data_IF_546697980897
#
_entry.id   IF_546697980897
#
_cell.length_a   1.000
_cell.length_b   1.000
_cell.length_c   1.000
_cell.angle_alpha   90.00
_cell.angle_beta   90.00
_cell.angle_gamma   90.00
#
_symmetry.space_group_name_H-M   'P 1'
#
loop_
_entity.id
_entity.type
_entity.pdbx_description
1 polymer ?
#
# COMPACT_ATOMS: atom_id res chain seq x y z
N UNK A 1 -34.09 -14.25 7.84
CA UNK A 1 -33.80 -13.54 8.90
C UNK A 1 -31.85 -13.74 9.56
N UNK A 2 -31.23 -12.76 8.88
CA UNK A 2 -29.74 -13.20 9.18
C UNK A 2 -29.66 -12.65 10.33
N UNK A 3 -29.49 -13.98 11.59
CA UNK A 3 -29.03 -14.34 12.34
C UNK A 3 -27.70 -12.62 12.88
N UNK A 4 -28.46 -12.20 14.07
CA UNK A 4 -27.45 -10.85 14.36
C UNK A 4 -25.92 -11.22 14.95
N UNK A 5 -25.15 -11.24 14.09
CA UNK A 5 -24.23 -11.69 15.04
C UNK A 5 -23.39 -10.36 15.71
N UNK A 6 -23.94 -9.06 15.63
CA UNK A 6 -23.41 -8.03 16.47
C UNK A 6 -23.42 -7.77 17.48
N UNK A 7 -23.91 -8.57 18.67
CA UNK A 7 -23.96 -9.20 19.86
C UNK A 7 -22.46 -9.80 20.24
N UNK A 8 -22.35 -10.85 19.44
CA UNK A 8 -21.69 -12.12 19.94
C UNK A 8 -19.94 -11.34 19.38
N UNK A 9 -20.23 -10.59 18.47
CA UNK A 9 -18.66 -9.73 18.38
C UNK A 9 -18.51 -8.90 19.08
N UNK A 10 -19.46 -7.65 19.76
CA UNK A 10 -19.25 -7.21 20.77
C UNK A 10 -18.67 -7.90 22.13
N UNK A 11 -19.74 -8.99 22.77
CA UNK A 11 -18.68 -9.72 23.65
C UNK A 11 -17.44 -10.20 23.73
N UNK A 12 -17.32 -10.58 22.26
CA UNK A 12 -15.68 -11.12 21.97
C UNK A 12 -14.84 -10.03 22.10
N UNK A 13 -15.32 -8.76 22.48
CA UNK A 13 -14.17 -7.82 22.73
C UNK A 13 -14.14 -7.61 24.40
N UNK A 14 -15.19 -7.75 25.10
CA UNK A 14 -15.33 -8.02 26.29
C UNK A 14 -13.90 -7.66 27.19
N UNK A 15 -13.61 -7.14 28.24
CA UNK A 15 -12.72 -6.96 29.19
C UNK A 15 -13.09 -8.27 30.10
N UNK A 16 -14.09 -8.87 30.29
CA UNK A 16 -14.59 -9.49 31.16
C UNK A 16 -14.36 -10.99 30.28
N UNK A 17 -13.26 -11.83 30.86
CA UNK A 17 -12.82 -12.89 30.23
C UNK A 17 -14.09 -14.35 30.21
N UNK A 18 -15.38 -14.66 30.97
CA UNK A 18 -16.37 -15.38 30.91
C UNK A 18 -16.77 -15.10 29.77
N UNK A 19 -17.71 -14.08 29.35
CA UNK A 19 -18.38 -13.14 28.34
C UNK A 19 -17.44 -13.50 27.38
N UNK A 20 -15.90 -12.88 27.29
CA UNK A 20 -15.30 -13.05 25.66
C UNK A 20 -15.40 -14.55 25.57
N UNK A 21 -14.76 -15.58 26.15
CA UNK A 21 -14.75 -16.98 25.73
C UNK A 21 -15.42 -17.45 25.55
N UNK A 22 -17.00 -17.11 26.11
CA UNK A 22 -18.22 -17.65 26.13
C UNK A 22 -18.68 -16.87 24.17
N UNK A 23 -18.46 -15.81 24.17
CA UNK A 23 -18.58 -15.78 22.41
C UNK A 23 -18.07 -16.07 21.54
N UNK A 24 -16.36 -16.22 22.10
CA UNK A 24 -15.34 -17.06 21.15
C UNK A 24 -15.94 -18.47 20.48
N UNK A 25 -16.51 -19.38 21.63
CA UNK A 25 -17.01 -20.41 21.85
C UNK A 25 -18.70 -20.23 20.64
N UNK A 26 -19.22 -19.54 20.95
CA UNK A 26 -20.35 -18.98 20.11
C UNK A 26 -20.01 -18.93 18.52
N UNK A 27 -19.17 -18.25 18.02
CA UNK A 27 -18.58 -18.25 17.09
C UNK A 27 -17.76 -18.96 16.25
N UNK A 28 -17.28 -19.77 16.80
CA UNK A 28 -16.66 -21.01 16.69
C UNK A 28 -17.62 -22.19 16.15
N UNK A 29 -18.93 -22.21 16.86
CA UNK A 29 -19.63 -23.32 16.96
C UNK A 29 -20.63 -22.98 15.80
N UNK A 30 -21.20 -21.56 15.69
CA UNK A 30 -21.67 -21.26 14.32
C UNK A 30 -20.44 -21.53 13.16
N UNK A 31 -19.21 -21.10 13.11
CA UNK A 31 -18.31 -21.57 11.97
C UNK A 31 -18.40 -23.16 11.34
N UNK A 32 -18.53 -24.00 12.40
CA UNK A 32 -18.44 -25.49 12.51
C UNK A 32 -19.89 -25.87 12.10
N UNK A 33 -20.77 -25.14 12.10
CA UNK A 33 -22.25 -25.95 11.86
C UNK A 33 -22.41 -25.23 10.50
N UNK A 34 -22.67 -24.30 10.41
CA UNK A 34 -23.06 -23.52 8.51
C UNK A 34 -21.84 -22.30 8.66
N UNK A 35 -20.69 -22.80 7.87
CA UNK A 35 -19.73 -21.94 7.57
C UNK A 35 -20.22 -20.88 6.32
N UNK A 36 -20.95 -21.32 4.94
CA UNK A 36 -21.59 -20.49 4.06
C UNK A 36 -22.17 -19.20 4.92
N UNK A 37 -23.39 -19.50 5.42
CA UNK A 37 -24.07 -18.52 6.27
C UNK A 37 -23.08 -17.81 7.66
N UNK A 38 -22.29 -18.08 7.62
CA UNK A 38 -21.55 -17.77 9.09
C UNK A 38 -19.71 -16.22 7.97
N UNK A 39 -19.86 -16.95 6.77
CA UNK A 39 -19.14 -16.31 6.17
C UNK A 39 -19.94 -14.44 5.79
N UNK A 40 -20.51 -15.36 5.77
CA UNK A 40 -21.71 -13.96 4.62
C UNK A 40 -22.34 -13.18 6.09
N UNK A 41 -22.52 -13.64 6.85
CA UNK A 41 -23.13 -12.98 8.01
C UNK A 41 -21.98 -12.12 8.75
N UNK A 42 -20.78 -12.32 8.60
CA UNK A 42 -19.83 -11.38 9.00
C UNK A 42 -19.64 -10.36 7.73
N UNK A 43 -19.63 -10.93 6.45
CA UNK A 43 -19.19 -9.78 5.36
C UNK A 43 -20.58 -8.01 5.79
N UNK A 44 -22.34 -9.21 5.92
CA UNK A 44 -22.80 -8.65 6.32
C UNK A 44 -22.89 -7.06 7.02
N UNK A 45 -22.29 -7.76 8.47
CA UNK A 45 -21.92 -7.30 9.29
C UNK A 45 -20.88 -5.72 9.07
N UNK A 46 -19.91 -6.06 8.39
CA UNK A 46 -18.81 -5.28 8.29
C UNK A 46 -19.15 -4.16 6.63
N UNK A 47 -19.93 -4.75 5.84
CA UNK A 47 -20.94 -4.08 4.78
C UNK A 47 -21.48 -2.44 5.53
N UNK A 48 -22.20 -3.46 6.68
CA UNK A 48 -23.32 -2.52 7.52
C UNK A 48 -22.98 -1.06 8.18
N UNK A 49 -23.54 0.12 7.47
CA UNK A 49 -22.92 1.52 8.35
C UNK A 49 -23.89 1.92 9.71
N UNK A 50 -24.78 1.38 9.52
CA UNK A 50 -25.62 0.98 10.61
C UNK A 50 -25.17 0.36 12.24
N UNK A 51 -24.23 -0.07 11.79
CA UNK A 51 -23.56 -1.22 12.82
C UNK A 51 -22.36 -1.13 13.72
N UNK A 52 -21.85 -1.25 14.89
CA UNK A 52 -21.07 -0.39 15.38
C UNK A 52 -19.74 -0.75 14.83
N UNK A 53 -18.73 0.47 14.41
CA UNK A 53 -17.39 0.42 14.18
C UNK A 53 -16.49 -1.22 14.64
N UNK A 54 -16.98 -1.08 16.21
CA UNK A 54 -15.64 -2.11 16.48
C UNK A 54 -15.87 -3.49 16.18
N UNK A 55 -17.53 -3.98 16.25
CA UNK A 55 -18.20 -5.18 15.33
C UNK A 55 -17.50 -5.54 14.13
N UNK A 56 -17.90 -4.14 13.06
CA UNK A 56 -17.14 -4.41 11.92
C UNK A 56 -15.89 -4.96 11.78
N UNK A 57 -14.86 -4.54 12.58
CA UNK A 57 -13.65 -4.21 12.17
C UNK A 57 -13.18 -5.77 12.77
N UNK A 58 -13.91 -6.29 13.63
CA UNK A 58 -13.73 -8.11 14.35
C UNK A 58 -14.29 -8.51 13.00
N UNK A 59 -15.44 -8.25 12.45
CA UNK A 59 -16.10 -8.90 11.71
C UNK A 59 -15.24 -9.25 10.24
N UNK A 60 -14.59 -8.43 9.73
CA UNK A 60 -13.90 -8.36 9.02
C UNK A 60 -12.27 -8.90 9.50
N UNK A 61 -12.19 -9.00 10.42
CA UNK A 61 -10.46 -9.63 10.74
C UNK A 61 -10.90 -11.17 11.04
N UNK A 62 -12.10 -11.76 11.38
CA UNK A 62 -12.56 -13.27 11.34
C UNK A 62 -13.19 -13.73 10.22
N UNK A 63 -13.27 -12.74 9.08
CA UNK A 63 -13.70 -13.28 7.60
C UNK A 63 -12.44 -13.42 7.22
N UNK A 64 -11.42 -12.16 6.99
CA UNK A 64 -9.70 -12.66 6.56
C UNK A 64 -8.91 -13.72 7.19
N UNK A 65 -9.08 -14.28 8.26
CA UNK A 65 -8.58 -15.43 9.60
C UNK A 65 -9.33 -16.75 8.61
N UNK A 66 -10.72 -16.74 8.16
CA UNK A 66 -11.64 -17.89 7.53
C UNK A 66 -10.69 -18.15 6.46
N UNK A 67 -9.84 -17.42 5.74
CA UNK A 67 -9.18 -17.19 4.54
C UNK A 67 -7.84 -17.31 4.36
N UNK A 68 -7.46 -17.09 5.15
CA UNK A 68 -6.14 -17.16 5.06
C UNK A 68 -4.98 -17.88 6.47
N UNK A 69 -4.04 -18.66 6.10
CA UNK A 69 -2.89 -18.87 7.65
C UNK A 69 -1.33 -18.82 7.20
N UNK A 70 -0.65 -18.44 8.16
CA UNK A 70 0.51 -18.55 7.69
C UNK A 70 1.11 -19.94 7.95
N UNK A 71 0.46 -21.15 8.08
CA UNK A 71 0.79 -22.50 7.77
C UNK A 71 0.23 -22.75 6.50
N UNK A 72 0.73 -23.51 5.15
CA UNK A 72 0.67 -23.64 4.31
C UNK A 72 -0.44 -24.40 4.19
N UNK A 73 -0.33 -25.51 5.08
CA UNK A 73 -1.38 -26.43 4.70
C UNK A 73 -2.59 -26.31 5.55
N UNK A 74 -2.62 -25.51 6.59
CA UNK A 74 -4.03 -24.63 7.61
C UNK A 74 -4.70 -23.73 6.07
N UNK A 75 -3.50 -23.15 5.02
CA UNK A 75 -4.16 -21.96 4.25
C UNK A 75 -4.80 -23.20 2.98
N UNK A 76 -4.31 -24.26 2.98
CA UNK A 76 -4.68 -24.84 1.74
C UNK A 76 -6.11 -25.55 2.49
N UNK A 77 -6.13 -26.19 3.79
CA UNK A 77 -7.81 -26.74 4.22
C UNK A 77 -8.61 -25.26 4.02
N UNK A 78 -8.23 -23.88 4.39
CA UNK A 78 -9.11 -23.15 4.36
C UNK A 78 -9.35 -22.46 2.86
N UNK A 79 -8.48 -23.04 1.94
CA UNK A 79 -8.54 -22.31 0.46
C UNK A 79 -10.32 -23.60 -0.01
N UNK A 80 -9.99 -24.87 0.07
CA UNK A 80 -10.89 -25.58 -0.12
C UNK A 80 -12.19 -25.42 0.66
N UNK A 81 -11.91 -24.88 2.14
CA UNK A 81 -13.44 -24.60 2.44
C UNK A 81 -13.84 -23.70 2.17
N UNK A 82 -14.04 -22.41 1.63
CA UNK A 82 -14.19 -21.48 0.79
C UNK A 82 -14.66 -21.74 -0.77
N UNK A 83 -13.79 -22.59 -1.48
CA UNK A 83 -14.02 -23.11 -3.19
C UNK A 83 -15.45 -23.86 -2.78
N UNK A 84 -15.59 -24.79 -2.22
CA UNK A 84 -16.91 -25.18 -1.28
C UNK A 84 -18.31 -24.57 -1.18
N UNK A 85 -17.64 -23.52 -0.54
CA UNK A 85 -18.96 -22.36 -0.75
C UNK A 85 -19.94 -22.49 -1.99
N UNK A 86 -21.52 -22.23 -1.28
CA UNK A 86 -22.32 -22.27 -2.55
C UNK A 86 -21.83 -20.76 -3.59
N UNK A 87 -21.60 -20.77 -5.11
CA UNK A 87 -21.13 -19.07 -5.86
C UNK A 87 -22.41 -18.40 -5.24
N UNK A 88 -24.01 -18.51 -4.61
CA UNK A 88 -24.46 -17.44 -4.97
C UNK A 88 -24.30 -17.02 -3.81
N UNK A 89 -23.80 -17.32 -2.53
CA UNK A 89 -23.38 -16.88 -1.48
C UNK A 89 -22.03 -16.03 -1.58
N UNK A 90 -20.77 -16.53 -2.14
CA UNK A 90 -19.54 -16.33 -2.71
C UNK A 90 -19.70 -15.06 -3.28
N UNK A 91 -20.94 -14.95 -3.99
CA UNK A 91 -21.06 -14.01 -4.82
C UNK A 91 -21.93 -12.93 -3.85
N UNK A 92 -22.74 -13.03 -2.58
CA UNK A 92 -22.94 -12.33 -2.16
C UNK A 92 -22.00 -11.56 -1.22
N UNK A 93 -20.52 -12.19 -0.28
CA UNK A 93 -19.94 -12.11 0.26
C UNK A 93 -18.90 -10.75 -0.36
N UNK A 94 -18.79 -11.15 -2.02
CA UNK A 94 -17.67 -10.69 -3.08
C UNK A 94 -18.62 -8.77 -2.91
N UNK A 95 -19.91 -8.97 -3.27
CA UNK A 95 -20.71 -7.66 -3.70
C UNK A 95 -20.64 -6.67 -1.89
N UNK A 96 -20.66 -7.60 -1.09
CA UNK A 96 -20.62 -7.02 0.54
C UNK A 96 -19.22 -6.22 0.82
N UNK A 97 -17.98 -7.03 0.11
CA UNK A 97 -16.94 -6.59 0.21
C UNK A 97 -16.89 -5.04 -0.64
N UNK A 98 -16.77 -5.41 -2.17
CA UNK A 98 -17.01 -4.07 -2.96
C UNK A 98 -17.74 -2.77 -2.62
N UNK A 99 -18.65 -3.42 -2.15
CA UNK A 99 -19.97 -2.21 -1.36
C UNK A 99 -18.69 -1.29 -0.07
N UNK A 100 -17.87 -2.07 0.43
CA UNK A 100 -17.46 -1.91 1.95
C UNK A 100 -16.48 -1.15 1.18
N UNK A 101 -15.89 -0.79 0.39
CA UNK A 101 -14.72 -0.13 0.13
C UNK A 101 -15.62 1.05 -0.27
N UNK A 102 -16.73 1.59 -0.57
CA UNK A 102 -17.41 3.08 -0.52
C UNK A 102 -17.45 3.44 0.61
N UNK A 103 -17.69 3.03 2.40
CA UNK A 103 -17.74 3.06 3.58
C UNK A 103 -17.25 4.59 3.60
N UNK A 104 -17.91 5.23 4.47
CA UNK A 104 -17.11 6.51 5.40
C UNK A 104 -16.25 5.78 6.55
N UNK A 105 -16.81 5.04 6.80
CA UNK A 105 -15.74 4.39 8.00
C UNK A 105 -14.30 4.04 7.33
N UNK A 106 -12.87 4.41 7.79
CA UNK A 106 -11.76 4.00 7.05
C UNK A 106 -11.17 2.76 7.46
N UNK A 107 -11.39 2.48 8.68
CA UNK A 107 -10.59 1.03 9.28
C UNK A 107 -11.63 -0.09 8.20
N UNK A 108 -13.26 -0.17 7.98
CA UNK A 108 -14.02 -0.61 7.67
C UNK A 108 -13.65 -0.60 5.80
N UNK A 109 -13.51 0.22 4.97
CA UNK A 109 -12.46 0.26 4.19
C UNK A 109 -11.49 -0.99 3.63
N UNK A 110 -9.97 -0.31 4.79
CA UNK A 110 -8.45 -1.05 4.97
C UNK A 110 -9.17 -2.59 5.19
N UNK A 111 -10.24 -3.20 5.99
CA UNK A 111 -10.53 -4.58 6.52
C UNK A 111 -10.63 -4.97 5.00
N UNK A 112 -12.21 -4.75 4.84
CA UNK A 112 -12.30 -5.02 3.12
C UNK A 112 -11.19 -5.46 2.20
N UNK A 113 -10.91 -3.96 1.98
CA UNK A 113 -9.54 -4.50 1.05
C UNK A 113 -8.33 -5.55 1.34
N UNK A 114 -7.92 -5.72 2.58
CA UNK A 114 -7.73 -6.93 3.04
C UNK A 114 -8.64 -8.15 2.17
N UNK A 115 -9.42 -8.32 3.13
CA UNK A 115 -10.57 -9.66 2.90
C UNK A 115 -10.54 -10.00 1.49
N UNK A 116 -10.78 -8.87 0.33
CA UNK A 116 -10.88 -8.66 -1.00
C UNK A 116 -9.56 -9.37 -2.01
N UNK A 117 -8.30 -8.95 -1.12
CA UNK A 117 -7.74 -9.59 -1.72
C UNK A 117 -7.02 -10.78 -1.13
N UNK A 118 -7.52 -11.14 -0.45
CA UNK A 118 -7.64 -12.44 0.11
C UNK A 118 -8.48 -13.80 -0.87
N UNK A 119 -10.07 -13.19 -1.12
CA UNK A 119 -10.28 -13.96 -1.87
C UNK A 119 -9.83 -13.14 -3.08
N UNK A 120 -9.50 -12.74 -3.63
CA UNK A 120 -9.35 -12.58 -5.16
C UNK A 120 -7.66 -13.69 -5.29
N UNK A 121 -6.86 -13.91 -3.95
CA UNK A 121 -6.17 -14.67 -4.01
C UNK A 121 -6.67 -16.78 -4.38
N UNK A 122 -7.56 -16.48 -4.13
CA UNK A 122 -8.44 -17.69 -4.36
C UNK A 122 -8.94 -17.93 -5.48
N UNK A 123 -9.63 -17.14 -6.16
CA UNK A 123 -10.47 -17.07 -7.04
C UNK A 123 -10.18 -16.67 -8.12
N UNK A 124 -8.88 -15.60 -8.36
CA UNK A 124 -8.68 -15.02 -10.23
C UNK A 124 -7.94 -16.55 -10.54
N UNK A 125 -6.79 -17.33 -9.81
CA UNK A 125 -5.68 -18.29 -10.52
C UNK A 125 -7.29 -19.37 -10.67
N UNK A 126 -8.30 -19.62 -9.99
CA UNK A 126 -9.64 -20.28 -10.69
C UNK A 126 -10.69 -19.77 -11.54
N UNK A 127 -9.92 -18.86 -12.09
CA UNK A 127 -11.03 -18.14 -12.78
C UNK A 127 -12.46 -17.78 -12.69
N UNK A 128 -12.66 -17.58 -10.89
CA UNK A 128 -13.85 -17.28 -10.34
C UNK A 128 -14.37 -15.81 -10.27
N UNK A 129 -13.41 -15.02 -10.32
CA UNK A 129 -13.41 -13.42 -9.89
C UNK A 129 -12.68 -12.38 -10.99
N UNK A 130 -13.18 -13.01 -12.14
CA UNK A 130 -12.07 -12.24 -13.53
C UNK A 130 -12.38 -10.94 -13.70
N UNK A 131 -13.32 -10.01 -13.08
CA UNK A 131 -14.05 -9.29 -13.21
C UNK A 131 -14.22 -7.85 -12.27
N UNK A 132 -13.13 -8.44 -11.21
CA UNK A 132 -12.65 -7.83 -9.83
C UNK A 132 -11.53 -6.48 -10.20
N UNK A 133 -10.47 -7.05 -11.45
CA UNK A 133 -10.12 -5.60 -11.81
C UNK A 133 -10.48 -4.68 -12.49
N UNK A 134 -11.41 -4.93 -13.03
CA UNK A 134 -12.57 -4.31 -14.16
C UNK A 134 -13.48 -3.51 -13.24
N UNK A 135 -13.94 -4.13 -12.09
CA UNK A 135 -14.48 -2.94 -11.10
C UNK A 135 -13.56 -2.44 -10.62
N UNK A 136 -12.51 -2.49 -10.10
CA UNK A 136 -11.68 -1.80 -9.27
C UNK A 136 -11.19 -0.56 -10.47
N UNK A 137 -10.77 0.00 -11.37
CA UNK A 137 -10.45 0.17 -12.15
C UNK A 137 -11.94 1.30 -12.79
N UNK A 138 -12.69 0.31 -12.52
CA UNK A 138 -14.28 1.42 -12.79
C UNK A 138 -14.24 2.48 -11.66
N UNK A 139 -14.10 2.41 -10.34
CA UNK A 139 -13.86 2.91 -9.15
C UNK A 139 -12.68 4.12 -9.22
N UNK A 140 -11.22 3.89 -10.05
CA UNK A 140 -10.76 4.44 -10.26
C UNK A 140 -10.97 5.72 -11.04
N UNK A 141 -11.37 5.74 -12.14
CA UNK A 141 -11.55 6.39 -13.43
C UNK A 141 -12.88 7.46 -13.69
N UNK A 142 -14.06 7.03 -12.68
CA UNK A 142 -15.15 7.77 -12.52
C UNK A 142 -15.62 8.96 -11.63
N UNK A 143 -16.00 9.52 -12.59
CA UNK A 143 -15.86 10.81 -11.87
C UNK A 143 -16.60 11.24 -10.37
N UNK A 144 -17.83 10.43 -10.42
CA UNK A 144 -18.66 10.45 -8.89
C UNK A 144 -18.09 9.86 -7.97
N UNK A 145 -16.92 9.48 -8.25
CA UNK A 145 -16.61 8.32 -6.94
C UNK A 145 -15.99 9.05 -5.91
N UNK A 146 -16.03 9.15 -5.01
CA UNK A 146 -15.33 9.60 -3.52
C UNK A 146 -13.91 9.40 -3.71
N UNK A 147 -13.10 10.13 -2.88
CA UNK A 147 -11.71 10.34 -2.68
C UNK A 147 -11.37 9.50 -1.57
N UNK A 148 -12.24 8.79 -0.84
CA UNK A 148 -11.95 7.81 -0.25
C UNK A 148 -12.40 6.64 -0.46
N UNK A 149 -13.31 6.31 -1.60
CA UNK A 149 -13.99 4.80 -2.36
C UNK A 149 -12.13 4.71 -3.45
N UNK A 150 -11.58 6.03 -4.07
CA UNK A 150 -10.30 5.72 -4.65
C UNK A 150 -9.39 5.35 -3.78
N UNK A 151 -9.18 5.75 -2.85
CA UNK A 151 -8.15 5.54 -1.62
C UNK A 151 -8.40 3.80 -1.70
N UNK A 152 -9.42 3.44 -1.11
CA UNK A 152 -9.66 1.99 -0.66
C UNK A 152 -9.09 1.25 -1.98
N UNK A 153 -9.48 1.46 -3.18
CA UNK A 153 -9.46 1.31 -4.51
C UNK A 153 -7.76 1.19 -4.85
N UNK A 154 -7.05 1.83 -4.53
CA UNK A 154 -5.39 1.51 -4.45
C UNK A 154 -4.57 0.71 -3.79
N UNK A 155 -5.69 0.72 -2.27
CA UNK A 155 -4.94 -0.09 -0.99
C UNK A 155 -5.58 -1.77 -1.54
N UNK A 156 -6.79 -1.34 -2.16
CA UNK A 156 -7.06 -3.10 -2.47
C UNK A 156 -6.73 -3.60 -3.69
N UNK A 157 -6.20 -2.95 -4.28
CA UNK A 157 -5.21 -3.39 -5.55
C UNK A 157 -3.83 -3.63 -5.11
N UNK A 158 -3.50 -2.58 -4.54
CA UNK A 158 -1.94 -3.39 -4.11
C UNK A 158 -1.82 -4.16 -3.03
N UNK A 159 -3.14 -4.41 -2.22
CA UNK A 159 -3.01 -6.23 -1.45
C UNK A 159 -3.82 -7.42 -2.59
N UNK A 160 -3.99 -6.85 -3.34
CA UNK A 160 -4.10 -7.99 -4.86
C UNK A 160 -2.98 -8.25 -5.42
N UNK A 161 -2.21 -7.25 -5.53
CA UNK A 161 -0.97 -7.72 -6.10
C UNK A 161 0.26 -8.06 -5.50
N UNK A 162 0.08 -7.61 -4.27
CA UNK A 162 0.99 -8.77 -3.30
C UNK A 162 0.51 -10.27 -3.44
N UNK A 163 -0.73 -10.80 -2.98
CA UNK A 163 -1.42 -11.79 -3.30
C UNK A 163 -1.47 -13.05 -4.15
N UNK A 164 -1.85 -11.77 -5.49
CA UNK A 164 -2.09 -13.05 -6.44
C UNK A 164 -0.67 -12.91 -7.76
N UNK A 165 -0.33 -14.22 -7.87
CA UNK A 165 1.06 -14.09 -8.76
C UNK A 165 0.83 -13.43 -10.22
N UNK A 166 1.97 -12.52 -10.83
CA UNK A 166 1.28 -12.50 -12.05
C UNK A 166 0.97 -13.16 -13.50
N UNK A 167 1.19 -14.69 -13.06
CA UNK A 167 1.06 -15.83 -14.16
C UNK A 167 -0.56 -16.41 -13.90
N UNK A 168 -1.29 -15.36 -12.70
CA UNK A 168 -2.94 -15.47 -12.45
C UNK A 168 -3.64 -14.39 -13.27
N UNK A 169 -3.16 -13.34 -13.75
CA UNK A 169 -3.48 -12.33 -14.28
C UNK A 169 -3.29 -12.30 -16.20
N UNK A 170 -4.41 -11.81 -16.99
CA UNK A 170 -4.12 -11.79 -17.85
C UNK A 170 -3.38 -10.48 -18.35
N UNK A 171 -3.26 -9.80 -19.39
CA UNK A 171 -2.41 -9.08 -19.72
C UNK A 171 -3.22 -7.87 -20.17
N UNK A 172 -4.37 -8.05 -20.52
CA UNK A 172 -5.70 -6.38 -20.25
C UNK A 172 -5.63 -6.38 -18.62
N UNK A 173 -5.76 -7.19 -18.04
CA UNK A 173 -6.05 -6.98 -16.13
C UNK A 173 -4.84 -6.63 -15.88
N UNK A 174 -3.67 -6.86 -16.39
CA UNK A 174 -2.24 -6.62 -15.99
C UNK A 174 -2.19 -4.63 -16.32
N UNK A 175 -2.43 -4.47 -17.64
CA UNK A 175 -2.94 -3.28 -17.82
C UNK A 175 -3.71 -2.24 -17.40
N UNK A 176 -5.21 -3.33 -16.79
CA UNK A 176 -6.13 -2.28 -15.89
C UNK A 176 -5.21 -1.72 -14.67
N UNK A 177 -4.97 -2.74 -13.52
CA UNK A 177 -4.18 -2.50 -12.91
C UNK A 177 -3.11 -1.61 -13.04
N UNK A 178 -2.35 -1.21 -13.55
CA UNK A 178 -1.45 -0.11 -13.67
C UNK A 178 -1.92 1.07 -14.32
N UNK A 179 -2.82 0.95 -14.76
CA UNK A 179 -3.76 2.05 -15.12
C UNK A 179 -4.43 2.77 -14.29
N UNK A 180 -5.08 1.70 -13.44
CA UNK A 180 -5.78 2.29 -11.88
C UNK A 180 -4.40 2.92 -11.30
N UNK A 181 -3.13 1.81 -10.93
CA UNK A 181 -2.32 2.82 -9.73
C UNK A 181 -2.05 4.19 -10.75
N UNK A 182 -1.50 3.98 -11.33
CA UNK A 182 -0.44 5.04 -12.15
C UNK A 182 -1.36 6.66 -12.53
N UNK A 183 -3.25 6.34 -12.55
CA UNK A 183 -4.12 7.56 -12.27
C UNK A 183 -4.18 7.66 -11.26
N UNK A 184 -4.34 7.08 -9.99
CA UNK A 184 -4.63 7.52 -8.69
C UNK A 184 -3.24 8.07 -8.06
N UNK A 185 -2.12 7.84 -8.67
CA UNK A 185 -0.95 8.77 -7.94
C UNK A 185 -1.06 9.71 -8.63
N UNK A 186 -1.76 9.93 -9.86
CA UNK A 186 -1.75 11.39 -10.69
C UNK A 186 -2.63 11.84 -10.13
N UNK A 187 -3.76 11.86 -8.79
CA UNK A 187 -4.96 12.53 -8.39
C UNK A 187 -4.67 13.26 -8.00
N UNK A 188 -5.38 14.37 -7.39
CA UNK A 188 -4.63 15.20 -5.97
C UNK A 188 -5.80 15.53 -5.55
N UNK A 189 -6.48 14.56 -5.61
CA UNK A 189 -7.87 14.60 -4.63
C UNK A 189 -7.34 13.38 -3.86
N UNK A 190 -6.61 12.65 -4.21
CA UNK A 190 -6.32 11.05 -3.01
C UNK A 190 -5.02 11.94 -2.76
N UNK A 191 -5.07 12.65 -1.39
CA UNK A 191 -3.80 13.11 -0.52
C UNK A 191 -2.32 13.03 -1.51
N UNK A 192 -1.77 13.72 -2.35
CA UNK A 192 -0.95 13.65 -3.02
C UNK A 192 0.04 13.00 -1.80
N UNK A 193 0.98 11.51 -1.76
CA UNK A 193 1.41 11.13 -0.41
C UNK A 193 0.54 9.65 0.19
N UNK A 194 -0.39 9.22 -0.34
CA UNK A 194 -0.94 8.18 -0.22
C UNK A 194 0.46 6.95 -0.09
N UNK A 195 0.45 6.23 0.97
CA UNK A 195 1.24 4.89 1.04
C UNK A 195 1.06 3.74 0.75
N UNK A 196 -0.58 3.53 0.45
CA UNK A 196 -1.49 2.91 -0.02
C UNK A 196 -1.03 2.72 -1.82
N UNK A 197 -0.80 4.61 -2.70
CA UNK A 197 -0.50 4.03 -4.08
C UNK A 197 0.88 3.67 -4.20
N UNK A 198 1.89 4.21 -3.66
CA UNK A 198 3.12 3.87 -3.87
C UNK A 198 3.46 2.01 -3.56
N UNK A 199 2.79 1.97 -2.96
CA UNK A 199 3.27 0.20 -2.07
C UNK A 199 2.27 -0.30 -3.34
N UNK A 200 1.29 -0.01 -3.93
CA UNK A 200 0.30 -0.69 -4.83
C UNK A 200 0.92 -0.87 -6.25
N UNK A 201 1.46 0.57 -6.67
CA UNK A 201 2.72 0.50 -7.55
C UNK A 201 4.14 -0.54 -7.30
N UNK A 202 4.57 -0.53 -6.44
CA UNK A 202 5.69 -1.28 -6.27
C UNK A 202 5.50 -2.28 -6.39
N UNK A 203 4.30 -2.95 -6.15
CA UNK A 203 3.95 -4.67 -5.92
C UNK A 203 3.48 -4.77 -7.33
N UNK A 204 2.41 -3.85 -7.99
CA UNK A 204 2.43 -3.90 -9.53
C UNK A 204 3.58 -4.25 -10.44
N UNK A 205 4.70 -3.78 -9.73
CA UNK A 205 5.45 -3.77 -10.83
C UNK A 205 6.32 -5.44 -11.53
N UNK A 206 5.83 -6.24 -10.53
CA UNK A 206 6.19 -7.68 -10.78
C UNK A 206 5.00 -8.04 -12.03
N UNK A 207 4.41 -7.62 -12.22
CA UNK A 207 3.38 -7.28 -13.86
C UNK A 207 3.75 -6.64 -14.49
N UNK A 208 4.86 -5.35 -14.49
CA UNK A 208 4.68 -4.72 -15.37
C UNK A 208 5.83 -5.04 -16.49
N UNK A 209 6.25 -6.48 -16.62
CA UNK A 209 7.58 -6.34 -17.87
C UNK A 209 7.31 -5.79 -19.10
N UNK A 210 6.25 -6.19 -19.49
CA UNK A 210 5.77 -6.14 -20.48
C UNK A 210 5.91 -4.51 -21.53
N UNK A 211 5.06 -3.89 -20.04
CA UNK A 211 4.96 -1.81 -20.41
C UNK A 211 6.27 -1.02 -19.64
N UNK A 212 7.04 -2.25 -19.42
CA UNK A 212 8.71 -1.28 -19.10
C UNK A 212 9.61 -1.88 -20.33
N UNK A 213 9.20 -2.52 -21.71
CA UNK A 213 9.97 -2.86 -22.91
C UNK A 213 9.45 -1.56 -23.61
N UNK A 214 8.18 -1.16 -23.22
CA UNK A 214 7.35 -0.33 -24.25
C UNK A 214 8.20 0.85 -23.65
N UNK A 215 8.65 2.08 -24.35
CA UNK A 215 9.52 3.10 -24.29
C UNK A 215 8.61 3.92 -23.91
N UNK A 216 7.58 4.57 -24.35
CA UNK A 216 6.33 4.90 -24.14
C UNK A 216 5.62 5.33 -22.39
N UNK A 217 5.35 3.86 -22.65
CA UNK A 217 4.70 3.36 -20.83
C UNK A 217 5.89 3.17 -19.80
N UNK A 218 6.68 2.89 -20.36
CA UNK A 218 7.99 3.06 -19.16
C UNK A 218 8.38 4.35 -18.72
N UNK A 219 8.47 5.37 -19.65
CA UNK A 219 8.76 6.56 -19.70
C UNK A 219 7.37 7.56 -18.52
N UNK A 220 6.40 7.08 -18.93
CA UNK A 220 4.90 7.57 -18.41
C UNK A 220 4.97 7.23 -16.86
N UNK A 221 5.29 6.04 -16.43
CA UNK A 221 5.13 5.07 -15.14
C UNK A 221 6.42 5.63 -14.36
N UNK A 222 8.04 5.79 -14.93
CA UNK A 222 8.79 6.47 -14.41
C UNK A 222 8.29 8.00 -14.23
N UNK A 223 7.85 8.76 -14.89
CA UNK A 223 7.38 10.39 -14.80
C UNK A 223 6.51 10.53 -14.05
N UNK A 224 5.50 9.38 -13.50
CA UNK A 224 4.35 8.97 -12.40
C UNK A 224 5.61 8.89 -11.21
N UNK A 225 6.10 8.53 -11.19
CA UNK A 225 7.07 8.05 -9.72
C UNK A 225 7.75 9.14 -9.10
N UNK A 226 8.78 9.46 -10.32
CA UNK A 226 9.37 11.12 -9.76
C UNK A 226 8.40 11.78 -9.41
N UNK A 227 6.96 12.29 -9.93
CA UNK A 227 6.19 13.22 -9.60
C UNK A 227 5.92 13.04 -8.33
N UNK A 228 5.67 11.98 -7.85
CA UNK A 228 5.06 11.18 -6.66
C UNK A 228 6.04 11.48 -5.57
N UNK A 229 7.24 11.00 -6.03
CA UNK A 229 8.22 11.15 -4.75
C UNK A 229 8.88 12.72 -4.76
N UNK A 230 8.91 13.64 -5.82
CA UNK A 230 9.82 14.57 -5.37
C UNK A 230 9.26 15.84 -3.95
N UNK A 231 8.30 15.92 -3.61
CA UNK A 231 7.55 16.50 -2.88
C UNK A 231 8.46 15.52 -1.41
N UNK A 232 8.84 14.60 -0.99
CA UNK A 232 8.81 13.62 0.13
C UNK A 232 10.50 13.59 -0.23
N UNK A 233 10.96 14.08 -1.47
CA UNK A 233 12.69 14.25 -1.72
C UNK A 233 12.90 15.41 -1.07
N UNK A 234 12.07 16.11 -1.57
CA UNK A 234 11.72 18.05 -1.11
C UNK A 234 12.17 18.30 0.33
N UNK A 235 11.05 17.65 1.31
CA UNK A 235 10.95 17.53 2.43
C UNK A 235 12.21 16.82 3.07
N UNK A 236 12.67 15.20 2.10
CA UNK A 236 14.05 15.16 2.99
C UNK A 236 15.24 16.27 3.02
N UNK A 237 15.46 16.68 1.63
CA UNK A 237 16.21 18.08 1.40
C UNK A 237 16.22 18.81 2.77
N UNK A 238 14.84 19.44 2.45
CA UNK A 238 14.92 21.08 3.56
C UNK A 238 15.24 19.88 5.05
N UNK A 239 15.09 19.12 5.66
CA UNK A 239 15.22 18.34 7.24
C UNK A 239 16.62 18.40 7.00
N UNK A 240 17.46 17.75 6.34
CA UNK A 240 18.84 17.81 6.32
C UNK A 240 19.83 18.92 6.22
N UNK A 241 19.05 20.01 5.19
CA UNK A 241 19.79 21.31 5.23
C UNK A 241 18.95 22.30 6.43
N UNK A 242 18.12 22.23 6.67
CA UNK A 242 17.87 22.33 8.33
C UNK A 242 19.05 22.14 9.55
N UNK A 243 19.09 20.53 9.63
CA UNK A 243 19.97 19.74 10.29
C UNK A 243 21.19 20.26 10.11
N UNK A 244 21.92 20.04 9.16
CA UNK A 244 23.07 21.10 8.65
C UNK A 244 23.19 22.08 8.95
N UNK A 245 22.37 23.00 8.97
CA UNK A 245 21.79 24.99 9.46
C UNK A 245 22.38 24.91 10.52
N UNK A 246 21.80 23.66 11.52
CA UNK A 246 21.67 23.51 13.07
C UNK A 246 23.02 23.01 13.63
N UNK A 247 23.85 22.16 12.87
CA UNK A 247 24.96 21.67 13.24
C UNK A 247 26.25 22.67 13.09
N UNK A 248 26.24 23.65 12.39
CA UNK A 248 26.96 24.45 11.80
C UNK A 248 27.12 25.63 12.42
N UNK A 249 25.39 25.90 13.12
CA UNK A 249 25.67 26.96 14.38
C UNK A 249 26.25 26.74 15.65
N UNK A 250 25.80 25.41 15.94
CA UNK A 250 26.62 24.51 16.86
C UNK A 250 28.02 24.90 16.57
N UNK A 251 28.64 24.33 15.59
CA UNK A 251 30.13 24.46 15.77
C UNK A 251 30.25 25.80 15.89
N UNK A 252 29.90 26.61 15.14
CA UNK A 252 30.28 28.19 15.41
C UNK A 252 30.40 28.95 17.43
N UNK A 253 29.63 27.82 17.60
CA UNK A 253 29.48 28.30 19.21
C UNK A 253 30.40 27.46 19.92
N UNK A 254 31.06 26.02 19.94
CA UNK A 254 31.54 25.63 20.47
C UNK A 254 33.19 24.70 20.11
N UNK A 255 34.60 24.95 21.02
CA UNK A 255 35.14 24.48 20.47
C UNK A 255 35.48 23.12 20.59
N UNK A 256 34.89 21.88 20.47
CA UNK A 256 35.18 20.52 20.90
C UNK A 256 34.04 20.02 20.82
N UNK A 257 34.11 19.24 19.20
CA UNK A 257 33.22 18.45 18.53
C UNK A 257 33.92 17.28 17.75
N UNK A 258 34.49 15.95 18.65
CA UNK A 258 34.61 14.85 17.70
C UNK A 258 33.34 13.88 17.94
N UNK A 259 32.04 13.68 18.89
CA UNK A 259 31.54 12.59 19.11
C UNK A 259 30.25 13.05 17.79
N UNK A 260 30.15 13.38 17.35
CA UNK A 260 28.73 13.52 16.14
C UNK A 260 29.08 12.98 14.97
N UNK A 261 30.15 12.83 14.84
CA UNK A 261 30.54 12.24 13.24
C UNK A 261 30.22 11.09 12.84
N UNK A 262 29.62 9.98 14.32
CA UNK A 262 29.17 8.55 13.48
C UNK A 262 27.24 8.43 13.40
N UNK A 263 26.87 9.55 13.59
CA UNK A 263 25.46 9.35 13.53
C UNK A 263 24.54 9.40 11.72
N UNK A 264 25.96 10.46 11.55
CA UNK A 264 25.40 10.85 10.15
C UNK A 264 25.78 10.49 9.06
N UNK A 265 26.62 9.23 9.16
CA UNK A 265 27.09 8.63 7.90
C UNK A 265 26.02 7.77 7.53
N UNK A 266 24.85 7.11 7.99
CA UNK A 266 24.40 5.76 7.56
C UNK A 266 23.66 6.47 6.60
N UNK A 267 22.16 7.51 7.06
CA UNK A 267 21.19 7.85 6.46
C UNK A 267 22.01 8.94 5.34
N UNK A 268 23.23 9.46 4.90
CA UNK A 268 23.98 9.92 3.76
C UNK A 268 24.05 8.70 2.71
N UNK A 269 24.68 7.61 3.02
CA UNK A 269 24.59 6.47 2.32
C UNK A 269 23.60 5.71 1.51
N UNK A 270 22.37 5.76 2.34
CA UNK A 270 21.19 5.91 1.51
C UNK A 270 20.73 6.70 0.54
N UNK A 271 20.78 8.10 0.68
CA UNK A 271 20.17 9.15 -0.10
C UNK A 271 21.02 9.06 -1.30
N UNK A 272 22.20 8.64 -1.25
CA UNK A 272 23.66 8.75 -2.54
C UNK A 272 22.90 7.70 -2.89
N UNK A 273 22.92 6.10 -2.62
CA UNK A 273 22.42 5.08 -3.14
C UNK A 273 20.82 5.14 -3.56
N UNK A 274 20.29 6.10 -3.36
CA UNK A 274 18.95 6.12 -3.53
C UNK A 274 19.16 6.98 -5.22
N UNK A 275 20.27 7.88 -5.32
CA UNK A 275 20.23 8.59 -6.25
C UNK A 275 21.09 8.44 -7.51
N UNK A 276 21.96 7.47 -6.80
CA UNK A 276 22.56 6.28 -7.74
C UNK A 276 21.80 5.31 -8.62
N UNK A 277 20.51 4.80 -7.57
CA UNK A 277 19.58 3.89 -8.28
C UNK A 277 18.67 4.48 -9.44
N UNK A 278 18.08 5.91 -9.32
CA UNK A 278 16.63 7.03 -9.46
C UNK A 278 17.97 7.44 -10.93
N UNK A 279 19.18 7.65 -10.77
CA UNK A 279 20.08 8.10 -12.33
C UNK A 279 20.34 6.74 -13.08
N UNK A 280 20.45 5.32 -12.68
CA UNK A 280 20.39 4.17 -13.35
C UNK A 280 19.35 3.99 -14.23
N UNK A 281 18.04 4.40 -13.66
CA UNK A 281 17.05 4.31 -13.90
C UNK A 281 16.48 5.01 -15.09
N UNK A 282 16.51 6.48 -14.45
CA UNK A 282 15.51 7.56 -15.72
C UNK A 282 16.60 8.08 -16.38
N UNK A 283 18.34 7.70 -16.75
CA UNK A 283 18.96 8.47 -17.06
C UNK A 283 19.48 9.78 -17.22
N UNK A 284 19.68 10.56 -18.44
CA UNK A 284 19.87 11.97 -18.22
C UNK A 284 19.06 12.89 -17.89
N UNK A 285 17.64 12.29 -17.76
CA UNK A 285 16.56 13.12 -17.03
C UNK A 285 16.55 13.17 -15.61
N UNK A 286 17.55 12.54 -14.80
CA UNK A 286 17.81 13.16 -13.66
C UNK A 286 18.17 14.24 -13.51
N UNK A 287 19.47 14.69 -14.33
CA UNK A 287 20.67 15.65 -14.55
C UNK A 287 19.70 16.93 -13.95
N UNK A 288 18.39 17.41 -14.90
CA UNK A 288 18.28 18.49 -14.61
C UNK A 288 17.75 19.22 -13.17
N UNK A 289 16.86 17.87 -12.21
CA UNK A 289 16.42 17.64 -10.95
C UNK A 289 17.95 18.51 -9.86
N UNK A 290 19.15 17.57 -10.06
CA UNK A 290 19.84 17.23 -9.05
C UNK A 290 20.89 18.52 -9.52
N UNK A 291 21.28 19.21 -10.64
CA UNK A 291 22.57 19.87 -11.40
C UNK A 291 22.02 21.03 -10.38
N UNK A 292 20.83 22.26 -9.80
CA UNK A 292 20.87 23.25 -9.09
C UNK A 292 21.66 22.91 -7.58
N UNK A 293 21.22 21.87 -6.98
CA UNK A 293 21.86 21.71 -5.94
C UNK A 293 23.06 21.58 -5.71
N UNK A 294 23.92 20.98 -6.86
CA UNK A 294 24.96 20.34 -7.37
C UNK A 294 25.88 21.75 -7.20
N UNK A 295 25.29 22.64 -8.03
CA UNK A 295 25.60 24.20 -8.62
C UNK A 295 26.13 25.14 -7.30
N UNK A 296 24.74 25.06 -6.30
CA UNK A 296 24.84 26.40 -5.19
C UNK A 296 26.27 25.73 -4.14
N UNK A 297 26.39 24.02 -4.14
CA UNK A 297 26.85 23.58 -2.90
C UNK A 297 28.66 23.33 -3.73
N UNK A 298 28.95 22.94 -5.00
CA UNK A 298 30.01 22.73 -5.19
C UNK A 298 31.28 23.20 -4.65
N UNK A 299 31.25 24.70 -4.64
CA UNK A 299 32.12 25.47 -4.09
C UNK A 299 32.34 26.18 -2.46
N UNK A 300 31.43 25.30 -2.14
CA UNK A 300 31.16 25.91 -0.93
C UNK A 300 32.37 24.55 0.17
N UNK A 301 33.43 25.19 -0.17
CA UNK A 301 34.81 24.45 0.15
C UNK A 301 35.83 25.12 1.61
N UNK A 302 34.82 25.44 2.38
CA UNK A 302 35.70 26.09 3.78
C UNK A 302 35.16 25.51 5.26
N UNK A 303 36.44 25.71 5.86
CA UNK A 303 36.17 24.11 7.01
C UNK A 303 34.55 24.51 7.80
N UNK A 304 33.66 25.42 7.10
CA UNK A 304 32.45 25.58 8.18
C UNK A 304 31.08 25.27 7.18
N UNK A 305 31.79 24.74 6.00
CA UNK A 305 30.38 24.50 4.45
C UNK A 305 31.55 23.13 3.84
N UNK A 306 32.45 22.44 4.17
CA UNK A 306 33.13 21.39 3.56
C UNK A 306 32.01 19.93 3.31
N UNK A 307 31.07 20.21 4.67
CA UNK A 307 30.12 19.45 4.37
C UNK A 307 29.14 19.56 3.13
N UNK A 308 28.70 20.55 3.21
CA UNK A 308 28.12 20.87 1.44
C UNK A 308 28.73 20.44 0.07
N UNK A 309 29.92 20.86 0.24
CA UNK A 309 30.56 20.16 -1.10
C UNK A 309 31.00 18.95 -1.01
N UNK A 310 30.88 18.08 0.27
CA UNK A 310 30.88 16.76 0.04
C UNK A 310 29.53 15.75 -0.52
N UNK A 311 28.54 16.87 0.25
CA UNK A 311 27.40 15.96 -0.52
C UNK A 311 27.20 16.31 -2.17
N UNK A 312 27.47 17.37 -2.69
CA UNK A 312 27.32 17.89 -3.86
C UNK A 312 28.94 16.87 -4.90
N UNK A 313 29.50 16.65 -4.33
CA UNK A 313 30.37 15.76 -4.39
C UNK A 313 30.03 14.01 -4.56
N UNK A 314 29.11 13.99 -3.99
CA UNK A 314 28.04 13.01 -3.84
C UNK A 314 27.51 12.72 -5.00
N UNK A 315 26.76 13.44 -5.03
CA UNK A 315 24.99 13.48 -5.97
C UNK A 315 26.14 13.52 -7.74
N UNK A 316 27.62 14.10 -7.62
CA UNK A 316 27.76 14.34 -8.63
C UNK A 316 28.24 12.61 -9.04
N UNK A 317 28.58 11.68 -8.06
CA UNK A 317 29.38 10.90 -8.13
C UNK A 317 28.30 9.98 -8.30
N UNK A 318 26.84 10.09 -7.74
CA UNK A 318 25.47 9.03 -8.38
C UNK A 318 25.54 9.73 -9.60
N UNK A 319 25.07 11.01 -10.01
CA UNK A 319 24.77 11.42 -11.79
C UNK A 319 25.67 11.03 -12.84
N UNK A 320 27.04 10.24 -12.31
CA UNK A 320 27.79 9.54 -13.01
C UNK A 320 26.84 8.14 -13.65
N UNK A 321 26.73 7.41 -12.86
CA UNK A 321 25.56 6.26 -13.41
C UNK A 321 24.54 6.52 -13.64
N UNK A 322 24.03 7.72 -14.41
CA UNK A 322 23.06 7.95 -15.13
C UNK A 322 22.91 7.83 -16.82
N UNK A 323 24.90 7.73 -17.33
CA UNK A 323 25.15 7.10 -18.43
C UNK A 323 25.26 5.89 -18.64
#
# INVERSE_FOLDING_TARGET
MAMEITQILLAAQSPDAQIRTAAEESLKQFQEQNLPHFLLALSVELSNEQKPPASRRLAGIILKNSLDAKDSIRKEELTQRWVSVDPAIKFQIKESLLRTLGSPVAEARHTSSQVTAKVASIEIPRREWQELIAKLLTYMTQQDTTSSLKQATLEALGYVCEEVSPQDLQQDQVNAVLTAVVQGMNQRSIAPKSPSAVKALYNALDFAQTNFENELERAFIIKVVCETAEPVALQAIEFWSTVCDEEIAIQEDSSLITLHRKGSSIARTYAVDCLGLVARTVGDAVVPLVMPFVQENIMKADCTTLFCHEEAMLAIGALAYAT
#
